data_IF_766888705311
#
_entry.id   IF_766888705311
#
_cell.length_a   1.000
_cell.length_b   1.000
_cell.length_c   1.000
_cell.angle_alpha   90.00
_cell.angle_beta   90.00
_cell.angle_gamma   90.00
#
_symmetry.space_group_name_H-M   'P 1'
#
loop_
_entity.id
_entity.type
_entity.pdbx_description
1 polymer ?
#
# COMPACT_ATOMS: atom_id res chain seq x y z
N UNK A 1 33.85 12.97 45.09
CA UNK A 1 35.17 12.97 44.76
C UNK A 1 35.92 12.20 43.26
N UNK A 2 36.26 13.34 42.61
CA UNK A 2 37.37 12.67 41.67
C UNK A 2 36.96 12.07 40.80
N UNK A 3 36.80 12.44 39.26
CA UNK A 3 37.87 12.68 38.75
C UNK A 3 38.75 11.64 37.63
N UNK A 4 38.87 11.29 36.24
CA UNK A 4 39.07 12.23 35.36
C UNK A 4 38.78 11.82 34.08
N UNK A 5 38.27 12.96 32.99
CA UNK A 5 39.52 13.70 31.92
C UNK A 5 40.01 12.87 31.44
N UNK A 6 40.34 13.09 29.89
CA UNK A 6 39.76 14.28 29.50
C UNK A 6 40.39 13.71 27.38
N UNK A 7 39.73 14.90 26.53
CA UNK A 7 40.59 15.21 25.62
C UNK A 7 40.89 14.37 24.26
N UNK A 8 39.85 15.57 23.69
CA UNK A 8 40.35 15.71 22.19
C UNK A 8 39.69 17.35 21.48
N UNK A 9 40.36 18.42 21.54
CA UNK A 9 39.62 19.79 21.38
C UNK A 9 41.04 20.26 20.41
N UNK A 10 40.29 20.38 18.90
CA UNK A 10 41.03 21.54 17.96
C UNK A 10 40.45 21.76 16.78
N UNK A 11 39.87 22.21 15.84
CA UNK A 11 39.94 24.35 16.36
C UNK A 11 39.99 24.46 14.61
N UNK A 12 39.22 25.90 15.42
CA UNK A 12 39.12 26.85 14.27
C UNK A 12 39.40 27.06 12.79
N UNK A 13 38.23 28.15 11.70
CA UNK A 13 38.21 28.92 11.51
C UNK A 13 38.29 29.44 10.15
N UNK A 14 38.03 30.63 9.17
CA UNK A 14 37.54 31.96 9.47
C UNK A 14 37.00 32.27 7.95
N UNK A 15 35.20 33.00 8.19
CA UNK A 15 35.31 34.24 7.63
C UNK A 15 34.92 34.15 5.79
N UNK A 16 33.64 34.93 5.60
CA UNK A 16 33.95 34.86 4.17
C UNK A 16 32.01 35.87 3.77
N UNK A 17 32.66 36.72 4.57
CA UNK A 17 31.20 37.90 4.30
C UNK A 17 31.46 38.40 2.94
N UNK A 18 30.21 39.55 2.48
CA UNK A 18 29.81 40.48 1.91
C UNK A 18 29.19 40.38 0.02
N UNK A 19 28.03 40.38 0.03
CA UNK A 19 27.60 41.63 -1.09
C UNK A 19 27.99 42.06 -2.04
N UNK A 20 27.56 42.43 -2.89
CA UNK A 20 27.40 43.64 -3.97
C UNK A 20 26.59 43.67 -5.38
N UNK A 21 25.14 43.82 -4.78
CA UNK A 21 24.13 45.01 -6.05
C UNK A 21 24.71 45.06 -7.57
N UNK A 22 23.59 44.27 -8.12
CA UNK A 22 23.52 44.79 -9.74
C UNK A 22 23.19 45.96 -10.34
N UNK A 23 23.50 46.31 -11.65
CA UNK A 23 22.20 46.77 -12.22
C UNK A 23 21.71 46.61 -13.59
N UNK A 24 20.45 46.61 -14.33
CA UNK A 24 19.93 46.12 -14.96
C UNK A 24 20.07 46.99 -16.39
N UNK A 25 19.64 46.75 -17.65
CA UNK A 25 19.01 47.28 -18.88
C UNK A 25 18.37 45.94 -19.88
N UNK A 26 17.23 45.76 -20.21
CA UNK A 26 15.80 46.71 -20.76
C UNK A 26 16.03 46.57 -22.28
N UNK A 27 15.41 45.88 -22.69
CA UNK A 27 14.17 46.12 -23.95
C UNK A 27 14.60 46.37 -25.61
N UNK A 28 14.55 45.35 -26.19
CA UNK A 28 13.77 45.84 -27.71
C UNK A 28 14.00 46.78 -28.40
N UNK A 29 13.22 47.46 -29.70
CA UNK A 29 12.54 46.23 -30.50
C UNK A 29 12.58 46.17 -32.12
N UNK A 30 12.24 45.08 -32.50
CA UNK A 30 11.27 45.71 -33.83
C UNK A 30 12.52 45.51 -35.04
N UNK A 31 11.46 45.02 -36.51
CA UNK A 31 11.16 45.28 -37.87
C UNK A 31 11.48 43.96 -38.91
N UNK A 32 10.44 43.52 -39.32
CA UNK A 32 9.60 43.06 -39.76
C UNK A 32 10.11 43.74 -41.54
N UNK A 33 9.32 42.34 -42.58
CA UNK A 33 8.83 42.39 -43.94
C UNK A 33 9.17 43.43 -44.97
N UNK A 34 10.05 42.71 -46.45
CA UNK A 34 8.56 42.39 -47.34
C UNK A 34 8.89 40.93 -48.40
N UNK A 35 8.22 39.86 -48.59
CA UNK A 35 6.86 40.43 -49.58
C UNK A 35 6.60 40.66 -50.52
N UNK A 36 6.91 39.85 -51.87
CA UNK A 36 6.05 40.00 -52.96
C UNK A 36 5.60 38.52 -53.53
N UNK A 37 4.86 38.56 -54.31
CA UNK A 37 4.11 37.17 -54.92
C UNK A 37 3.54 37.26 -56.74
N UNK A 38 3.81 35.84 -57.12
CA UNK A 38 3.37 34.90 -57.92
C UNK A 38 3.02 34.12 -58.58
N UNK A 39 1.46 34.02 -58.18
CA UNK A 39 0.81 32.98 -59.14
C UNK A 39 1.24 32.01 -60.14
N UNK A 40 0.58 30.76 -59.71
CA UNK A 40 -0.36 29.63 -60.17
C UNK A 40 0.19 29.11 -61.69
N UNK A 41 0.95 27.95 -61.95
CA UNK A 41 -0.18 26.80 -62.54
C UNK A 41 -0.28 25.29 -61.86
N UNK A 42 -1.37 24.79 -62.03
CA UNK A 42 -1.40 23.08 -61.68
C UNK A 42 -2.11 21.98 -62.94
N UNK A 43 -1.18 21.31 -63.63
CA UNK A 43 -2.00 19.93 -63.69
C UNK A 43 -1.42 18.62 -63.16
N UNK A 44 -2.24 18.08 -62.51
CA UNK A 44 -2.48 16.44 -62.89
C UNK A 44 -1.01 15.78 -62.90
N UNK A 45 -1.02 15.00 -61.59
CA UNK A 45 -0.69 13.87 -61.20
C UNK A 45 0.13 12.79 -62.11
N UNK A 46 1.83 12.89 -61.80
CA UNK A 46 2.43 11.42 -62.34
C UNK A 46 2.89 10.56 -61.37
N UNK A 47 1.86 9.34 -60.69
CA UNK A 47 2.24 8.44 -59.62
C UNK A 47 3.89 8.26 -59.76
N UNK A 48 4.36 8.28 -58.47
CA UNK A 48 6.43 7.37 -58.32
C UNK A 48 6.28 6.66 -57.39
N UNK A 49 6.83 5.50 -57.01
CA UNK A 49 6.73 4.75 -55.85
C UNK A 49 7.17 5.10 -54.57
N UNK A 50 6.18 4.22 -53.90
CA UNK A 50 6.29 4.81 -52.08
C UNK A 50 7.68 4.41 -51.76
N UNK A 51 8.39 5.54 -50.94
CA UNK A 51 9.19 5.64 -50.38
C UNK A 51 9.29 4.19 -48.60
N UNK A 52 10.68 3.78 -48.48
CA UNK A 52 10.30 2.56 -47.84
C UNK A 52 9.79 2.74 -46.34
N UNK A 53 9.22 2.11 -46.19
CA UNK A 53 8.27 2.55 -44.67
C UNK A 53 9.36 2.08 -43.52
N UNK A 54 9.43 3.32 -43.15
CA UNK A 54 10.40 3.28 -41.73
C UNK A 54 9.19 2.32 -40.51
N UNK A 55 9.84 1.13 -39.92
CA UNK A 55 9.19 1.00 -39.10
C UNK A 55 8.76 1.72 -37.93
N UNK A 56 7.06 2.04 -37.56
CA UNK A 56 6.64 2.76 -36.95
C UNK A 56 7.08 2.09 -35.25
N UNK A 57 7.93 2.88 -34.16
CA UNK A 57 7.87 2.24 -32.85
C UNK A 57 7.12 1.47 -32.64
N UNK A 58 6.55 1.30 -32.01
CA UNK A 58 5.77 -0.01 -31.00
C UNK A 58 5.31 1.22 -30.51
N UNK A 59 3.82 1.27 -30.61
CA UNK A 59 2.86 2.15 -29.87
C UNK A 59 2.98 1.41 -28.40
N UNK A 60 3.53 2.80 -27.47
CA UNK A 60 3.29 2.17 -25.93
C UNK A 60 2.55 2.13 -25.70
N UNK A 61 1.71 0.46 -24.90
CA UNK A 61 0.94 0.31 -24.85
C UNK A 61 0.44 1.76 -23.95
N UNK A 62 -1.49 1.58 -24.17
CA UNK A 62 -1.96 2.66 -23.53
C UNK A 62 -2.58 1.84 -21.71
N UNK A 63 -1.57 2.53 -20.98
CA UNK A 63 -1.88 2.58 -19.57
C UNK A 63 -3.30 2.15 -19.34
N UNK A 64 -3.88 0.91 -18.90
CA UNK A 64 -5.42 0.32 -19.10
C UNK A 64 -6.12 1.76 -18.06
N UNK A 65 -7.08 2.67 -18.44
CA UNK A 65 -7.92 3.72 -17.79
C UNK A 65 -8.62 2.67 -16.33
N UNK A 66 -8.09 2.16 -15.42
CA UNK A 66 -9.01 2.28 -13.91
C UNK A 66 -9.56 3.42 -13.82
N UNK A 67 -10.38 3.70 -14.06
CA UNK A 67 -11.28 5.43 -13.95
C UNK A 67 -11.23 5.74 -12.74
N UNK A 68 -10.73 6.85 -12.24
CA UNK A 68 -10.92 7.19 -10.49
C UNK A 68 -10.44 6.23 -9.50
N UNK A 69 -9.25 6.14 -9.92
CA UNK A 69 -8.16 4.97 -9.01
C UNK A 69 -8.51 5.26 -7.68
N UNK A 70 -9.77 4.21 -7.07
CA UNK A 70 -9.71 4.29 -5.24
C UNK A 70 -8.32 3.85 -4.70
N UNK A 71 -7.96 4.34 -3.53
CA UNK A 71 -7.41 4.08 -2.83
C UNK A 71 -7.21 2.35 -2.82
N UNK A 72 -6.04 2.26 -3.15
CA UNK A 72 -6.00 0.28 -3.19
C UNK A 72 -4.82 -0.11 -2.09
N UNK A 73 -4.05 0.86 -1.61
CA UNK A 73 -2.65 0.68 -0.98
C UNK A 73 -2.37 1.36 0.09
N UNK A 74 -1.92 0.96 1.16
CA UNK A 74 -1.15 1.86 2.54
C UNK A 74 -0.43 3.30 1.80
N UNK A 75 -0.38 3.86 3.16
CA UNK A 75 0.36 5.48 2.84
C UNK A 75 1.70 5.07 3.48
N UNK A 76 2.64 4.94 3.40
CA UNK A 76 4.29 4.68 3.83
C UNK A 76 4.73 6.15 3.92
N UNK A 77 5.27 6.46 4.93
CA UNK A 77 5.63 7.83 5.50
C UNK A 77 7.25 7.18 6.14
N UNK A 78 7.89 8.20 5.81
CA UNK A 78 9.74 8.26 6.28
C UNK A 78 9.79 9.71 7.05
N UNK A 79 10.12 9.38 8.27
CA UNK A 79 10.69 10.55 8.92
C UNK A 79 11.59 11.47 8.34
N UNK A 80 11.29 12.69 8.45
CA UNK A 80 12.62 13.96 7.70
C UNK A 80 12.35 13.76 6.52
N UNK A 81 11.56 13.08 5.74
CA UNK A 81 11.03 13.14 4.22
C UNK A 81 9.80 13.37 4.08
N UNK A 82 9.74 15.20 3.22
CA UNK A 82 8.52 15.49 2.86
C UNK A 82 7.82 14.60 1.40
N UNK A 83 8.44 13.39 0.74
CA UNK A 83 8.18 12.57 0.31
C UNK A 83 7.16 11.18 0.53
N UNK A 84 5.61 10.72 0.53
CA UNK A 84 5.49 9.83 1.12
C UNK A 84 5.06 8.70 -0.59
N UNK A 85 4.68 7.68 0.16
CA UNK A 85 4.57 6.35 -0.75
C UNK A 85 2.90 6.08 -1.21
N UNK A 86 2.18 6.57 -1.58
CA UNK A 86 0.30 6.70 -1.79
C UNK A 86 0.44 5.39 -2.84
N UNK A 87 -0.57 4.95 -2.51
CA UNK A 87 -0.24 3.53 -3.25
C UNK A 87 0.81 2.88 -4.09
N UNK A 88 2.20 3.65 -3.57
CA UNK A 88 3.73 3.06 -4.14
C UNK A 88 3.86 4.23 -4.99
N UNK A 89 2.93 5.37 -5.16
CA UNK A 89 3.42 6.77 -6.08
C UNK A 89 4.27 7.71 -5.28
N UNK A 90 5.02 8.48 -5.56
CA UNK A 90 5.57 9.27 -4.96
C UNK A 90 5.12 10.42 -4.73
N UNK A 91 4.45 10.82 -3.50
CA UNK A 91 3.09 12.16 -3.48
C UNK A 91 4.27 13.36 -2.60
N UNK A 92 4.28 13.98 -3.04
CA UNK A 92 4.67 15.14 -2.15
C UNK A 92 3.86 15.82 -0.88
N UNK A 93 4.48 16.02 0.65
CA UNK A 93 3.35 16.04 1.65
C UNK A 93 3.99 17.75 1.73
N UNK A 94 2.92 18.59 2.39
CA UNK A 94 3.01 19.82 3.03
C UNK A 94 4.52 20.10 4.16
N UNK A 95 4.47 18.80 4.41
CA UNK A 95 5.97 18.75 5.66
C UNK A 95 5.88 17.38 5.54
N UNK A 96 7.30 17.31 5.99
CA UNK A 96 7.31 16.38 6.80
C UNK A 96 7.11 15.20 8.11
N UNK A 97 6.46 13.73 8.04
CA UNK A 97 6.60 13.44 9.37
C UNK A 97 8.05 13.49 9.57
N UNK A 98 8.00 13.28 11.32
CA UNK A 98 9.13 13.11 12.37
C UNK A 98 8.65 12.24 13.53
N UNK A 99 9.79 11.39 13.83
CA UNK A 99 10.28 10.97 15.33
C UNK A 99 10.44 11.73 16.45
N UNK A 100 9.74 12.17 17.42
CA UNK A 100 9.75 12.44 18.55
C UNK A 100 9.12 12.29 20.06
N UNK A 101 10.42 12.29 21.13
CA UNK A 101 9.88 11.40 22.62
C UNK A 101 9.61 10.30 22.62
N UNK A 102 9.37 9.09 21.54
CA UNK A 102 8.69 8.12 21.52
C UNK A 102 7.24 7.94 20.33
N UNK A 103 7.05 9.12 19.84
CA UNK A 103 5.86 8.91 19.08
C UNK A 103 6.35 9.18 17.10
N UNK A 104 5.61 8.85 16.68
CA UNK A 104 5.65 9.42 15.39
C UNK A 104 4.62 10.09 15.14
N UNK A 105 4.80 11.23 14.54
CA UNK A 105 4.00 12.32 14.05
C UNK A 105 3.68 12.81 12.52
N UNK A 106 2.92 12.33 12.01
CA UNK A 106 1.61 11.98 11.05
C UNK A 106 1.47 13.54 10.86
N UNK A 107 2.00 14.00 9.47
CA UNK A 107 0.95 15.25 8.46
C UNK A 107 -0.44 15.11 8.33
N UNK A 108 -1.37 15.69 9.37
CA UNK A 108 -3.10 15.03 9.69
C UNK A 108 -3.70 15.44 8.73
N UNK A 109 -3.32 16.55 7.73
CA UNK A 109 -4.13 17.01 6.83
C UNK A 109 -4.07 15.93 5.76
N UNK A 110 -2.77 15.78 4.99
CA UNK A 110 -2.66 14.57 4.01
C UNK A 110 -2.73 13.25 4.64
N UNK A 111 -2.46 12.63 5.47
CA UNK A 111 -2.63 11.46 6.23
C UNK A 111 -4.23 11.36 5.82
N UNK A 112 -5.18 12.52 6.21
CA UNK A 112 -6.85 12.17 6.41
C UNK A 112 -7.66 12.30 4.89
N UNK A 113 -6.96 13.44 4.19
CA UNK A 113 -7.27 13.62 3.11
C UNK A 113 -7.25 12.77 2.13
N UNK A 114 -5.66 11.90 1.85
CA UNK A 114 -5.55 10.42 1.30
C UNK A 114 -6.49 9.55 1.61
N UNK A 115 -6.75 9.30 2.95
CA UNK A 115 -7.67 8.09 3.64
C UNK A 115 -9.37 8.61 3.15
N UNK A 116 -9.54 9.20 2.50
CA UNK A 116 -11.04 9.68 2.01
C UNK A 116 -11.92 10.45 3.60
N UNK A 117 -10.84 11.18 4.13
CA UNK A 117 -11.22 12.00 5.07
C UNK A 117 -11.51 13.14 4.84
N UNK A 118 -12.66 14.14 5.05
CA UNK A 118 -12.62 15.41 4.97
C UNK A 118 -11.99 15.92 6.22
N UNK A 119 -11.16 16.56 5.96
CA UNK A 119 -10.27 17.86 7.01
C UNK A 119 -10.97 19.33 7.07
N UNK A 120 -11.45 19.49 8.95
CA UNK A 120 -11.70 20.79 8.47
C UNK A 120 -10.98 21.98 10.09
N UNK A 121 -10.05 22.78 10.08
CA UNK A 121 -9.65 23.35 11.05
C UNK A 121 -10.34 24.64 11.24
N UNK A 122 -10.39 25.33 12.88
CA UNK A 122 -10.87 25.98 12.81
C UNK A 122 -10.10 26.36 14.60
N UNK A 123 -8.77 27.39 14.35
CA UNK A 123 -8.25 27.55 15.15
C UNK A 123 -7.15 26.34 15.53
N UNK A 124 -7.66 26.07 16.97
CA UNK A 124 -6.87 25.05 17.40
C UNK A 124 -7.72 23.48 17.32
N UNK A 125 -8.95 23.64 16.96
CA UNK A 125 -9.96 22.03 16.62
C UNK A 125 -9.72 21.70 15.37
N UNK A 126 -9.72 20.64 15.62
CA UNK A 126 -9.65 19.80 14.08
C UNK A 126 -10.49 19.15 14.20
N UNK A 127 -11.72 19.43 12.91
CA UNK A 127 -12.81 17.96 12.28
C UNK A 127 -12.55 17.58 11.80
N UNK A 128 -12.42 16.08 11.10
CA UNK A 128 -12.32 15.06 10.86
C UNK A 128 -14.02 14.38 10.28
N UNK A 129 -13.81 13.56 9.14
CA UNK A 129 -15.20 12.99 9.37
C UNK A 129 -15.08 12.12 7.52
N UNK A 130 -15.50 11.00 7.65
CA UNK A 130 -15.75 10.29 6.94
C UNK A 130 -17.08 9.33 6.41
N UNK A 131 -17.81 9.28 5.36
CA UNK A 131 -18.86 8.43 5.44
C UNK A 131 -18.36 7.40 4.21
N UNK A 132 -18.41 5.78 5.28
CA UNK A 132 -18.17 4.78 4.72
C UNK A 132 -19.24 4.04 4.69
N UNK A 133 -20.05 3.69 3.81
CA UNK A 133 -20.54 2.66 3.33
C UNK A 133 -19.96 1.06 3.57
N UNK A 134 -20.50 0.32 4.66
CA UNK A 134 -19.27 -1.09 4.70
C UNK A 134 -20.50 -2.08 3.46
N UNK A 135 -19.40 -2.30 2.27
CA UNK A 135 -20.66 -2.93 1.30
C UNK A 135 -21.57 -3.86 1.79
N UNK A 136 -20.81 -4.37 2.92
CA UNK A 136 -21.84 -5.65 3.57
C UNK A 136 -21.68 -5.85 4.95
N UNK A 137 -22.68 -6.19 5.73
CA UNK A 137 -22.68 -6.76 6.90
C UNK A 137 -23.12 -7.87 7.59
N UNK A 138 -23.08 -8.31 8.36
CA UNK A 138 -23.31 -9.98 8.85
C UNK A 138 -24.16 -10.07 9.86
N UNK A 139 -25.53 -10.06 9.43
CA UNK A 139 -26.70 -10.79 10.06
C UNK A 139 -26.62 -11.95 10.74
N UNK A 140 -26.41 -12.63 12.19
CA UNK A 140 -26.30 -13.94 12.79
C UNK A 140 -27.62 -14.47 13.09
N UNK A 141 -27.83 -16.19 12.38
CA UNK A 141 -29.35 -15.95 12.16
C UNK A 141 -29.12 -17.03 13.40
N UNK A 142 -30.63 -17.91 14.61
CA UNK A 142 -30.57 -18.44 15.42
C UNK A 142 -30.14 -19.44 15.65
N UNK A 143 -30.59 -20.09 14.14
CA UNK A 143 -30.07 -21.35 13.85
C UNK A 143 -29.00 -21.45 13.39
N UNK A 144 -27.70 -20.57 13.53
CA UNK A 144 -26.14 -20.47 13.56
C UNK A 144 -25.98 -20.07 11.47
N UNK A 145 -26.94 -20.16 11.20
CA UNK A 145 -26.69 -19.29 9.52
C UNK A 145 -26.09 -18.00 10.20
N UNK A 146 -25.60 -17.33 8.91
CA UNK A 146 -25.49 -15.64 8.34
C UNK A 146 -25.79 -15.38 6.93
N UNK A 147 -25.97 -14.00 6.71
CA UNK A 147 -26.41 -13.47 6.02
C UNK A 147 -25.98 -12.04 5.69
N UNK A 148 -25.00 -11.87 4.41
CA UNK A 148 -25.06 -10.69 4.31
C UNK A 148 -25.64 -9.72 3.72
N UNK A 149 -26.06 -8.60 4.68
CA UNK A 149 -26.87 -7.10 3.67
C UNK A 149 -25.63 -5.97 3.57
N UNK A 150 -26.47 -5.31 2.72
CA UNK A 150 -25.66 -3.47 2.39
C UNK A 150 -26.10 -3.23 3.93
N UNK A 151 -24.77 -2.87 4.44
CA UNK A 151 -25.13 -1.55 5.51
C UNK A 151 -25.98 -0.06 4.93
N UNK A 152 -26.45 0.47 5.91
CA UNK A 152 -26.42 1.69 5.65
C UNK A 152 -24.89 2.63 5.99
N UNK A 153 -25.06 3.58 5.03
CA UNK A 153 -23.50 3.96 5.25
C UNK A 153 -23.32 4.90 6.59
N UNK A 154 -21.96 4.91 7.29
CA UNK A 154 -22.06 5.09 8.68
C UNK A 154 -20.71 6.34 8.50
N UNK A 155 -21.49 7.56 9.12
CA UNK A 155 -20.15 8.40 9.00
C UNK A 155 -19.59 8.52 10.44
N UNK A 156 -18.45 8.52 10.50
CA UNK A 156 -17.68 8.95 11.82
C UNK A 156 -17.07 10.50 11.75
N UNK A 157 -17.14 10.82 12.62
CA UNK A 157 -16.74 11.88 13.07
C UNK A 157 -15.60 12.71 14.41
N UNK A 158 -14.84 12.83 14.60
CA UNK A 158 -13.66 13.37 15.28
C UNK A 158 -13.81 14.67 15.04
N UNK A 159 -13.61 15.12 16.78
CA UNK A 159 -12.74 16.39 17.14
C UNK A 159 -12.01 16.08 17.68
N UNK A 160 -10.67 17.15 17.25
CA UNK A 160 -9.40 16.82 17.70
C UNK A 160 -9.20 18.29 18.42
N UNK A 161 -8.06 18.56 19.46
CA UNK A 161 -7.82 19.86 19.92
C UNK A 161 -6.30 19.28 20.35
N UNK A 162 -5.60 20.61 19.29
CA UNK A 162 -3.99 20.77 19.65
C UNK A 162 -3.66 20.76 21.05
N UNK A 163 -2.68 20.10 21.28
CA UNK A 163 -2.26 20.18 22.77
C UNK A 163 -3.02 19.19 24.34
N UNK A 164 -4.23 18.66 23.35
CA UNK A 164 -4.97 18.17 24.04
C UNK A 164 -5.48 16.29 24.00
N UNK A 165 -5.09 15.49 25.27
CA UNK A 165 -5.55 13.95 25.13
C UNK A 165 -6.73 13.58 24.36
N UNK A 166 -7.63 15.06 25.18
CA UNK A 166 -8.81 13.83 24.51
C UNK A 166 -9.79 14.75 23.41
N UNK A 167 -10.57 13.47 22.80
CA UNK A 167 -11.22 13.85 21.82
C UNK A 167 -12.45 13.51 21.50
N UNK A 168 -13.16 13.64 20.73
CA UNK A 168 -14.64 13.46 20.58
C UNK A 168 -14.91 12.47 19.32
N UNK A 169 -15.54 11.28 19.96
CA UNK A 169 -15.61 9.98 18.32
C UNK A 169 -17.48 10.05 18.44
N UNK A 170 -17.74 10.48 17.37
CA UNK A 170 -19.12 10.65 17.21
C UNK A 170 -19.90 11.94 17.99
N UNK A 171 -19.45 12.55 18.71
CA UNK A 171 -19.89 13.19 20.12
C UNK A 171 -19.67 12.61 21.30
N UNK A 172 -19.14 11.51 21.49
CA UNK A 172 -18.95 11.06 22.54
C UNK A 172 -17.25 11.24 22.89
N UNK A 173 -17.22 11.84 24.08
CA UNK A 173 -15.50 12.26 24.60
C UNK A 173 -14.79 11.10 24.99
N UNK A 174 -13.61 10.65 24.25
CA UNK A 174 -12.91 10.03 24.33
C UNK A 174 -11.69 10.48 24.64
N UNK A 175 -10.67 9.75 25.33
CA UNK A 175 -9.18 9.71 25.79
C UNK A 175 -7.98 8.97 25.40
N UNK A 176 -7.09 9.90 25.02
CA UNK A 176 -6.32 8.99 24.41
C UNK A 176 -5.60 8.16 25.27
N UNK A 177 -5.22 7.25 24.54
CA UNK A 177 -3.64 6.49 25.27
C UNK A 177 -2.31 6.76 24.73
N UNK A 178 -2.02 7.29 23.87
CA UNK A 178 -0.69 7.96 23.05
C UNK A 178 -0.09 8.51 24.34
N UNK A 179 1.46 8.66 24.70
CA UNK A 179 2.06 9.22 24.89
C UNK A 179 1.89 10.76 24.80
N UNK A 180 2.02 11.26 23.18
CA UNK A 180 1.67 12.36 22.82
C UNK A 180 0.38 13.27 22.80
N UNK A 181 -0.10 14.31 21.73
CA UNK A 181 -0.97 14.91 21.75
C UNK A 181 -0.88 15.71 20.03
N UNK A 182 -1.69 15.84 20.03
CA UNK A 182 -1.87 16.63 18.41
C UNK A 182 -1.19 17.82 18.54
N UNK A 183 0.13 18.21 17.75
CA UNK A 183 0.82 19.46 17.60
C UNK A 183 1.04 20.18 16.36
N UNK A 184 1.02 21.48 16.51
CA UNK A 184 1.18 22.50 15.60
C UNK A 184 2.70 22.69 14.98
N UNK A 185 3.20 22.60 14.25
CA UNK A 185 4.36 23.07 13.64
C UNK A 185 4.43 23.91 12.31
N UNK A 186 4.94 24.80 11.89
CA UNK A 186 5.18 25.55 10.85
C UNK A 186 3.66 25.59 10.11
N UNK A 187 2.55 25.88 10.67
CA UNK A 187 0.92 25.77 10.28
C UNK A 187 1.01 24.57 9.87
N UNK A 188 1.44 23.81 10.06
CA UNK A 188 1.04 21.98 9.75
C UNK A 188 0.43 21.39 10.99
N UNK A 189 -0.58 20.69 11.25
CA UNK A 189 -1.22 20.01 12.39
C UNK A 189 -0.36 18.56 12.01
N UNK A 190 0.34 17.96 13.00
CA UNK A 190 0.65 16.83 13.47
C UNK A 190 -0.23 15.95 14.72
N UNK A 191 -0.32 14.51 13.85
CA UNK A 191 -0.95 13.52 15.20
C UNK A 191 -0.05 12.34 15.05
N UNK A 192 0.19 12.02 16.90
CA UNK A 192 0.78 10.98 17.14
C UNK A 192 0.14 9.66 16.38
N UNK A 193 1.35 9.11 15.58
CA UNK A 193 0.13 8.01 14.82
C UNK A 193 -0.79 6.87 15.83
N UNK A 194 -0.76 6.49 16.73
CA UNK A 194 -1.26 5.50 18.59
C UNK A 194 -2.33 6.56 19.11
N UNK A 195 -2.24 7.79 18.39
CA UNK A 195 -3.42 8.81 19.08
C UNK A 195 -4.90 8.48 18.99
N UNK A 196 -5.61 7.71 18.37
CA UNK A 196 -6.84 7.51 17.98
C UNK A 196 -7.19 5.75 18.70
N UNK A 197 -5.71 5.39 19.22
CA UNK A 197 -6.06 4.23 20.39
C UNK A 197 -6.44 4.36 22.12
N UNK A 198 -7.46 4.00 21.98
CA UNK A 198 -8.09 4.53 23.71
C UNK A 198 -8.03 2.95 24.56
N UNK A 199 -9.44 3.63 25.25
CA UNK A 199 -9.52 2.04 25.87
C UNK A 199 -11.28 2.39 26.64
N UNK A 200 -12.15 1.16 26.26
CA UNK A 200 -13.72 1.07 27.06
C UNK A 200 -13.54 0.13 28.08
N UNK A 201 -12.75 -0.35 28.61
CA UNK A 201 -12.50 -1.52 29.76
C UNK A 201 -12.67 -2.57 29.42
N UNK A 202 -13.40 -3.04 28.24
CA UNK A 202 -13.03 -4.51 27.80
C UNK A 202 -11.88 -4.68 27.42
N UNK A 203 -10.94 -3.41 26.15
CA UNK A 203 -9.83 -3.87 25.83
C UNK A 203 -9.18 -2.49 25.57
N UNK A 204 -8.24 -2.65 24.35
CA UNK A 204 -7.41 -1.57 23.89
C UNK A 204 -8.35 -0.97 22.36
N UNK A 205 -9.08 -0.21 22.39
CA UNK A 205 -9.53 -0.18 20.99
C UNK A 205 -8.93 1.17 20.48
N UNK A 206 -8.86 0.85 18.63
CA UNK A 206 -8.51 2.25 17.94
C UNK A 206 -9.44 3.00 16.72
N UNK A 207 -9.60 3.76 16.33
CA UNK A 207 -10.62 4.25 15.24
C UNK A 207 -10.16 3.55 14.27
N UNK A 208 -11.39 2.77 13.41
CA UNK A 208 -10.89 1.92 12.55
C UNK A 208 -10.63 2.50 11.08
N UNK A 209 -10.54 3.34 10.98
CA UNK A 209 -11.20 4.32 9.68
C UNK A 209 -9.55 5.19 9.55
N UNK A 210 -8.81 5.82 9.98
CA UNK A 210 -8.01 7.18 10.27
C UNK A 210 -6.63 6.17 10.49
N UNK A 211 -6.28 5.72 11.84
CA UNK A 211 -5.23 5.44 11.83
C UNK A 211 -5.42 3.36 12.52
N UNK A 212 -6.35 2.84 12.09
CA UNK A 212 -6.64 1.83 12.29
C UNK A 212 -5.70 0.99 11.63
N UNK A 213 -4.85 -0.25 12.02
CA UNK A 213 -3.99 -1.11 11.96
C UNK A 213 -2.42 -0.52 10.70
N UNK A 214 -2.23 0.94 11.14
CA UNK A 214 -1.26 1.60 10.89
C UNK A 214 -0.24 1.13 11.70
N UNK A 215 1.05 0.82 11.29
CA UNK A 215 2.06 0.00 11.89
C UNK A 215 3.52 1.53 11.80
N UNK A 216 4.63 1.12 12.67
CA UNK A 216 5.54 1.87 12.45
C UNK A 216 6.98 1.59 13.17
N UNK A 217 7.84 1.42 12.44
CA UNK A 217 9.24 1.33 12.36
C UNK A 217 10.58 2.45 13.35
N UNK A 218 10.53 2.34 14.26
CA UNK A 218 11.38 3.30 15.15
C UNK A 218 13.21 2.81 14.72
N UNK A 219 13.34 2.06 14.51
CA UNK A 219 14.74 2.04 13.69
C UNK A 219 14.90 1.97 12.42
N UNK A 220 14.10 1.70 11.26
CA UNK A 220 14.15 2.23 9.97
C UNK A 220 13.49 3.73 9.74
N UNK A 221 12.56 3.80 10.67
CA UNK A 221 12.33 5.38 10.69
C UNK A 221 10.76 5.35 9.56
N UNK A 222 10.06 4.46 9.29
CA UNK A 222 8.79 4.91 8.49
C UNK A 222 7.71 4.30 9.42
N UNK A 223 6.52 4.79 8.80
CA UNK A 223 5.27 4.07 9.42
C UNK A 223 4.30 4.30 7.45
N UNK A 224 3.41 2.73 8.54
CA UNK A 224 2.16 2.62 7.22
C UNK A 224 0.88 2.64 7.81
N UNK A 225 0.08 3.70 6.49
CA UNK A 225 -1.28 3.85 7.18
C UNK A 225 -2.26 2.83 6.54
N UNK A 226 -3.21 2.15 7.44
CA UNK A 226 -4.46 1.51 7.49
C UNK A 226 -4.16 0.16 6.14
N UNK A 227 -2.81 -0.75 7.39
CA UNK A 227 -2.68 -1.41 6.85
C UNK A 227 -2.84 -2.69 5.97
N UNK A 228 -4.39 -3.58 5.82
CA UNK A 228 -5.02 -4.85 5.40
C UNK A 228 -5.85 -4.50 4.60
N UNK A 229 -7.52 -4.34 4.69
CA UNK A 229 -8.65 -4.98 3.85
C UNK A 229 -8.09 -4.42 2.44
N UNK A 230 -8.30 -3.48 2.14
CA UNK A 230 -8.13 -3.20 1.11
C UNK A 230 -6.78 -3.48 0.18
N UNK A 231 -5.45 -4.29 0.84
CA UNK A 231 -4.29 -4.33 0.62
C UNK A 231 -3.97 -5.32 -0.22
N UNK A 232 -4.76 -6.61 0.39
CA UNK A 232 -4.63 -7.95 0.52
C UNK A 232 -5.17 -8.55 -1.57
N UNK A 233 -4.62 -8.02 -2.28
CA UNK A 233 -5.20 -7.56 -3.36
C UNK A 233 -4.21 -7.72 -4.62
N UNK A 234 -4.34 -7.84 -6.04
CA UNK A 234 -3.20 -7.83 -6.97
C UNK A 234 -4.31 -7.97 -8.49
N UNK A 235 -3.48 -7.48 -9.44
CA UNK A 235 -3.82 -7.15 -10.90
C UNK A 235 -5.39 -7.26 -11.30
N UNK A 236 -5.92 -6.39 -9.84
CA UNK A 236 -7.78 -6.05 -10.09
C UNK A 236 -8.08 -6.75 -9.34
N UNK A 237 -7.66 -7.65 -8.68
CA UNK A 237 -8.45 -8.40 -7.57
C UNK A 237 -8.41 -8.48 -6.80
N UNK A 238 -8.98 -8.59 -5.46
CA UNK A 238 -8.57 -8.82 -4.05
C UNK A 238 -9.33 -9.97 -3.42
N UNK A 239 -8.80 -10.06 -2.49
CA UNK A 239 -9.20 -11.30 -1.26
C UNK A 239 -10.58 -10.99 -0.39
N UNK A 240 -11.46 -12.15 -0.64
CA UNK A 240 -12.60 -12.22 -0.02
C UNK A 240 -13.67 -11.74 -1.38
N UNK A 241 -13.44 -10.68 -2.18
CA UNK A 241 -14.26 -10.70 -3.54
C UNK A 241 -14.82 -12.07 -4.15
N UNK A 242 -16.65 -11.62 -4.29
CA UNK A 242 -17.12 -12.99 -4.75
C UNK A 242 -16.70 -12.85 -6.56
N UNK A 243 -15.30 -13.54 -6.92
CA UNK A 243 -15.36 -14.39 -8.37
C UNK A 243 -16.70 -14.14 -9.36
N UNK A 244 -17.54 -14.93 -9.47
CA UNK A 244 -18.36 -15.07 -9.95
C UNK A 244 -19.48 -14.05 -10.41
N UNK A 245 -19.74 -13.01 -9.38
CA UNK A 245 -20.28 -11.76 -9.10
C UNK A 245 -19.41 -10.66 -9.67
N UNK A 246 -18.00 -10.54 -10.11
CA UNK A 246 -17.21 -10.08 -11.14
C UNK A 246 -17.66 -9.42 -12.14
N UNK A 247 -17.41 -8.07 -13.17
CA UNK A 247 -17.52 -7.70 -14.25
C UNK A 247 -16.85 -8.71 -15.22
N UNK A 248 -18.06 -9.24 -16.41
CA UNK A 248 -17.35 -10.70 -17.18
C UNK A 248 -16.28 -9.67 -18.05
N UNK A 249 -16.03 -8.68 -18.32
CA UNK A 249 -14.56 -7.98 -18.97
C UNK A 249 -13.47 -7.97 -18.00
N UNK A 250 -13.42 -8.64 -16.33
CA UNK A 250 -12.50 -8.76 -15.53
C UNK A 250 -11.90 -9.90 -15.54
N UNK A 251 -12.65 -10.85 -15.66
CA UNK A 251 -12.97 -12.41 -16.17
C UNK A 251 -12.20 -12.96 -17.59
N UNK A 252 -12.28 -11.97 -18.28
CA UNK A 252 -12.25 -12.08 -19.63
C UNK A 252 -10.57 -12.68 -19.93
N UNK A 253 -10.66 -13.75 -20.54
CA UNK A 253 -9.70 -14.53 -20.71
C UNK A 253 -8.94 -15.57 -19.89
N UNK A 254 -9.24 -15.67 -18.46
CA UNK A 254 -8.87 -16.41 -17.48
C UNK A 254 -9.55 -17.72 -17.58
N UNK A 255 -8.60 -18.70 -17.70
CA UNK A 255 -9.04 -19.91 -17.78
C UNK A 255 -8.66 -21.13 -16.25
N UNK A 256 -9.86 -21.83 -16.20
CA UNK A 256 -9.45 -22.44 -14.90
C UNK A 256 -8.43 -23.79 -15.35
N UNK A 257 -7.31 -23.81 -14.51
CA UNK A 257 -6.50 -24.64 -14.47
C UNK A 257 -6.63 -25.39 -13.53
N UNK A 258 -6.80 -25.77 -12.85
CA UNK A 258 -7.58 -26.73 -11.71
C UNK A 258 -7.73 -26.43 -10.50
N UNK A 259 -8.04 -27.82 -9.96
CA UNK A 259 -8.37 -27.33 -8.02
C UNK A 259 -7.09 -27.77 -7.35
N UNK A 260 -6.29 -27.24 -6.91
CA UNK A 260 -5.41 -27.44 -6.22
C UNK A 260 -4.96 -27.65 -4.73
N UNK A 261 -6.28 -27.74 -4.13
CA UNK A 261 -6.42 -28.79 -3.04
C UNK A 261 -7.66 -28.37 -2.41
N UNK A 262 -7.79 -28.95 -1.24
CA UNK A 262 -8.97 -28.63 0.11
C UNK A 262 -8.43 -27.38 0.95
N UNK A 263 -9.40 -26.95 1.03
CA UNK A 263 -9.22 -25.27 1.86
C UNK A 263 -8.26 -25.83 3.24
N UNK A 264 -7.50 -25.83 3.42
CA UNK A 264 -7.44 -25.78 5.26
C UNK A 264 -8.26 -25.85 6.72
N UNK A 265 -9.06 -24.78 6.15
CA UNK A 265 -10.35 -24.35 6.62
C UNK A 265 -11.83 -24.57 5.97
N UNK A 266 -12.74 -25.51 6.47
CA UNK A 266 -14.23 -25.41 5.74
C UNK A 266 -13.90 -26.63 4.59
N UNK A 267 -15.74 -26.30 4.52
CA UNK A 267 -16.15 -27.31 3.06
C UNK A 267 -15.74 -27.19 1.80
N UNK A 268 -14.65 -26.67 1.68
CA UNK A 268 -13.91 -26.15 0.01
C UNK A 268 -12.57 -26.43 -0.72
N UNK A 269 -13.35 -26.67 -1.49
CA UNK A 269 -12.04 -26.56 -2.78
C UNK A 269 -11.35 -25.27 -3.00
N UNK A 270 -9.95 -25.23 -3.13
CA UNK A 270 -9.08 -23.97 -3.89
C UNK A 270 -9.29 -24.50 -5.36
N UNK A 271 -9.96 -23.62 -6.15
CA UNK A 271 -9.53 -23.98 -7.56
C UNK A 271 -8.96 -22.19 -8.33
N UNK A 272 -7.92 -23.24 -8.98
CA UNK A 272 -7.05 -21.79 -9.84
C UNK A 272 -7.73 -21.34 -10.75
N UNK A 273 -7.78 -20.26 -11.52
CA UNK A 273 -7.68 -19.28 -12.93
C UNK A 273 -6.69 -18.48 -13.06
N UNK A 274 -6.56 -18.99 -14.15
CA UNK A 274 -4.93 -18.06 -14.89
C UNK A 274 -5.61 -17.63 -15.67
N UNK A 275 -4.78 -16.20 -15.82
CA UNK A 275 -4.18 -15.33 -16.84
C UNK A 275 -2.99 -14.66 -17.14
N UNK A 276 -2.10 -15.42 -17.96
CA UNK A 276 -1.01 -14.30 -18.32
C UNK A 276 -0.01 -13.62 -17.16
N UNK A 277 0.06 -15.14 -16.69
CA UNK A 277 1.09 -15.42 -15.34
C UNK A 277 0.65 -14.69 -13.99
N UNK A 278 -0.56 -13.91 -13.99
CA UNK A 278 -1.70 -13.66 -13.39
C UNK A 278 -2.59 -14.91 -12.59
N UNK A 279 -2.24 -15.54 -11.31
CA UNK A 279 -3.60 -16.52 -11.09
C UNK A 279 -4.27 -15.95 -9.64
N UNK A 280 -5.22 -16.37 -9.73
CA UNK A 280 -6.90 -16.15 -8.55
C UNK A 280 -7.29 -17.58 -8.64
N UNK A 281 -7.27 -17.72 -7.13
CA UNK A 281 -7.63 -18.67 -6.09
C UNK A 281 -8.89 -18.89 -5.50
N UNK A 282 -9.94 -19.62 -6.08
CA UNK A 282 -11.51 -19.50 -5.81
C UNK A 282 -11.66 -20.50 -4.71
N UNK A 283 -12.47 -20.14 -3.99
CA UNK A 283 -13.47 -21.04 -2.86
C UNK A 283 -14.50 -21.62 -3.75
N UNK A 284 -14.19 -23.24 -3.65
CA UNK A 284 -15.69 -23.86 -4.63
C UNK A 284 -16.68 -25.02 -3.44
N UNK A 285 -17.57 -25.17 -3.12
CA UNK A 285 -18.21 -25.85 -2.47
C UNK A 285 -17.41 -27.33 -2.43
N UNK A 286 -17.16 -28.13 -1.64
CA UNK A 286 -17.29 -30.09 -2.18
C UNK A 286 -18.33 -30.29 -2.42
N UNK A 287 -17.76 -31.33 -3.56
CA UNK A 287 -18.97 -32.14 -4.36
C UNK A 287 -19.60 -33.24 -4.05
N UNK A 288 -18.92 -33.79 -2.69
CA UNK A 288 -19.06 -35.05 -1.86
C UNK A 288 -20.94 -35.00 -1.25
N UNK A 289 -20.75 -33.94 -0.85
CA UNK A 289 -22.31 -33.35 -0.78
C UNK A 289 -22.16 -33.03 0.81
N UNK A 290 -21.26 -33.14 1.48
CA UNK A 290 -21.03 -32.44 3.02
C UNK A 290 -21.74 -30.65 3.51
N UNK A 291 -22.43 -30.65 4.23
CA UNK A 291 -22.35 -29.32 4.88
C UNK A 291 -22.04 -27.99 4.95
N UNK A 292 -21.96 -27.60 3.80
CA UNK A 292 -21.20 -26.21 4.18
C UNK A 292 -21.54 -25.42 4.94
N UNK A 293 -20.26 -25.04 5.72
CA UNK A 293 -20.42 -23.77 6.88
C UNK A 293 -20.30 -23.13 6.30
N UNK A 294 -21.15 -22.04 5.92
CA UNK A 294 -21.21 -20.61 5.78
C UNK A 294 -21.31 -20.49 3.91
N UNK A 295 -21.08 -19.38 3.50
CA UNK A 295 -21.52 -19.23 2.30
C UNK A 295 -19.93 -18.61 1.65
N UNK A 296 -19.39 -18.73 1.03
CA UNK A 296 -18.13 -18.23 0.28
C UNK A 296 -17.65 -19.06 -1.00
N UNK A 297 -18.49 -19.53 -1.46
CA UNK A 297 -18.38 -20.30 -3.39
C UNK A 297 -18.45 -18.63 -3.75
N UNK A 298 -17.21 -18.96 -4.35
CA UNK A 298 -16.67 -17.92 -5.36
C UNK A 298 -15.60 -16.72 -4.62
N UNK A 299 -15.60 -17.14 -3.51
CA UNK A 299 -14.79 -16.02 -2.43
C UNK A 299 -12.98 -16.39 -3.35
N UNK A 300 -12.85 -15.22 -3.75
CA UNK A 300 -11.47 -15.31 -3.84
C UNK A 300 -10.33 -15.29 -2.96
N UNK A 301 -9.54 -16.55 -2.57
CA UNK A 301 -8.60 -16.51 -1.27
C UNK A 301 -7.19 -16.04 -1.73
N UNK A 302 -6.67 -15.92 -2.73
CA UNK A 302 -5.26 -15.99 -3.27
C UNK A 302 -5.19 -15.15 -4.37
N UNK A 303 -4.23 -14.35 -4.52
CA UNK A 303 -4.02 -13.77 -5.85
C UNK A 303 -2.33 -13.90 -5.94
N UNK A 304 -1.87 -14.34 -7.32
CA UNK A 304 -0.42 -14.06 -7.30
C UNK A 304 -0.29 -14.12 -8.74
N UNK A 305 1.38 -13.48 -8.74
CA UNK A 305 1.44 -13.03 -10.08
C UNK A 305 3.62 -13.46 -10.50
N UNK A 306 3.73 -13.64 -11.25
CA UNK A 306 5.14 -14.27 -11.94
C UNK A 306 5.26 -12.98 -13.08
N UNK A 307 3.85 -12.33 -13.50
CA UNK A 307 4.70 -11.28 -14.42
C UNK A 307 5.29 -9.90 -13.71
N UNK A 308 6.51 -9.46 -14.35
CA UNK A 308 7.07 -8.07 -13.76
C UNK A 308 6.29 -6.94 -13.88
N UNK A 309 5.13 -6.68 -14.90
CA UNK A 309 4.12 -5.63 -15.05
C UNK A 309 3.24 -5.65 -13.76
N UNK A 310 2.85 -6.85 -13.21
CA UNK A 310 1.73 -6.96 -12.44
C UNK A 310 2.52 -6.33 -11.05
N UNK A 311 2.16 -5.41 -10.22
CA UNK A 311 2.70 -4.74 -8.87
C UNK A 311 1.80 -5.15 -8.01
N UNK A 312 2.14 -5.37 -6.58
CA UNK A 312 0.94 -4.96 -5.49
C UNK A 312 0.62 -3.37 -5.35
N UNK A 313 -0.63 -3.37 -4.37
CA UNK A 313 -1.24 -2.13 -4.07
C UNK A 313 0.08 -1.13 -3.57
N UNK A 314 1.14 -1.79 -2.45
CA UNK A 314 2.45 -0.95 -2.34
C UNK A 314 3.62 -1.52 -3.63
N UNK A 315 3.82 -1.74 -5.13
CA UNK A 315 4.47 -1.37 -5.89
C UNK A 315 5.71 -2.71 -5.95
N UNK A 316 5.53 -3.63 -5.08
CA UNK A 316 6.42 -5.26 -5.20
C UNK A 316 5.74 -5.54 -6.16
N UNK A 317 6.36 -5.96 -7.27
CA UNK A 317 6.61 -7.09 -8.19
C UNK A 317 7.34 -8.08 -8.65
N UNK A 318 7.48 -9.09 -9.54
CA UNK A 318 8.43 -9.91 -9.63
C UNK A 318 9.63 -9.14 -10.41
N UNK A 319 10.82 -9.75 -9.71
CA UNK A 319 11.88 -9.25 -10.21
C UNK A 319 12.77 -7.78 -9.37
N UNK A 320 11.50 -7.32 -8.18
CA UNK A 320 12.22 -7.09 -7.10
C UNK A 320 12.81 -7.62 -6.03
N UNK A 321 14.16 -7.17 -5.12
CA UNK A 321 14.61 -7.84 -4.17
C UNK A 321 13.77 -7.97 -3.29
N UNK A 322 14.47 -8.96 -2.19
CA UNK A 322 13.31 -9.43 -0.25
C UNK A 322 13.79 -7.78 0.13
N UNK A 323 14.92 -6.94 -0.10
CA UNK A 323 15.01 -6.08 1.17
C UNK A 323 13.59 -4.57 0.94
N UNK A 324 13.50 -4.80 -0.39
CA UNK A 324 12.38 -4.21 -0.55
C UNK A 324 10.67 -4.66 -0.43
N UNK A 325 10.66 -5.97 0.30
CA UNK A 325 9.23 -6.26 0.53
C UNK A 325 9.54 -6.09 1.88
N UNK A 326 10.39 -5.68 3.11
CA UNK A 326 10.34 -5.23 4.12
C UNK A 326 10.50 -3.98 4.49
N UNK A 327 10.81 -3.25 3.36
CA UNK A 327 10.29 -1.77 3.01
C UNK A 327 8.90 -1.38 2.88
N UNK A 328 8.15 -2.10 2.67
CA UNK A 328 6.89 -1.87 1.49
C UNK A 328 5.74 -2.78 2.99
N UNK A 329 5.85 -3.83 3.19
CA UNK A 329 5.39 -4.64 3.97
C UNK A 329 6.18 -5.15 5.50
N UNK A 330 4.65 -5.47 6.31
CA UNK A 330 5.28 -5.21 7.66
C UNK A 330 4.80 -6.51 8.46
N UNK A 331 5.05 -6.94 9.21
CA UNK A 331 4.65 -7.82 10.47
C UNK A 331 3.48 -8.54 10.15
N UNK A 332 2.49 -7.08 9.58
CA UNK A 332 0.89 -7.25 9.40
C UNK A 332 0.89 -8.29 8.56
N UNK A 333 1.62 -8.81 7.57
CA UNK A 333 1.50 -9.25 6.52
C UNK A 333 2.16 -10.48 6.43
N UNK A 334 2.98 -11.10 7.80
CA UNK A 334 3.49 -12.06 8.12
C UNK A 334 3.17 -13.72 7.26
N UNK A 335 1.40 -13.77 7.60
CA UNK A 335 1.00 -14.81 6.96
C UNK A 335 0.19 -14.71 5.40
N UNK A 336 -0.02 -13.20 4.78
CA UNK A 336 -0.75 -13.02 4.04
C UNK A 336 -0.45 -12.27 2.97
N UNK A 337 1.09 -12.22 2.75
CA UNK A 337 2.38 -11.95 1.59
C UNK A 337 2.91 -13.24 1.65
N UNK A 338 2.65 -13.74 0.42
CA UNK A 338 3.51 -15.07 0.20
C UNK A 338 4.72 -14.77 -1.17
N UNK A 339 5.73 -14.93 -0.80
CA UNK A 339 6.80 -14.51 -1.55
C UNK A 339 7.50 -15.93 -1.97
N UNK A 340 8.25 -16.64 -3.63
CA UNK A 340 9.08 -17.34 -4.39
C UNK A 340 10.37 -16.48 -4.47
N UNK A 341 11.16 -16.76 -3.75
CA UNK A 341 12.81 -15.90 -4.26
C UNK A 341 14.30 -16.69 -4.85
N UNK A 342 14.72 -16.32 -5.89
CA UNK A 342 15.24 -16.90 -6.32
C UNK A 342 17.01 -16.90 -6.04
N UNK A 343 18.09 -17.25 -6.03
CA UNK A 343 19.21 -17.40 -5.78
C UNK A 343 19.95 -16.23 -5.31
N UNK A 344 19.75 -15.13 -5.91
CA UNK A 344 20.00 -13.67 -6.03
C UNK A 344 18.88 -13.22 -4.92
N UNK A 345 17.78 -13.68 -4.48
CA UNK A 345 16.92 -13.26 -3.15
C UNK A 345 16.20 -12.08 -4.12
N UNK A 346 16.34 -12.70 -4.98
CA UNK A 346 14.69 -11.92 -6.03
C UNK A 346 13.59 -12.24 -6.05
N UNK A 347 12.70 -11.79 -6.17
CA UNK A 347 10.98 -12.57 -5.74
C UNK A 347 10.69 -12.66 -7.59
N UNK A 348 10.70 -13.97 -7.73
CA UNK A 348 10.32 -14.62 -9.09
C UNK A 348 8.40 -15.05 -9.36
N UNK A 349 7.71 -15.03 -8.25
CA UNK A 349 6.43 -15.18 -7.61
C UNK A 349 6.07 -14.22 -6.42
N UNK A 350 4.85 -13.71 -6.43
CA UNK A 350 4.07 -13.07 -5.46
C UNK A 350 2.67 -13.49 -5.16
N UNK A 351 2.31 -13.27 -4.11
CA UNK A 351 0.86 -12.88 -3.99
C UNK A 351 0.27 -12.72 -2.68
N UNK A 352 -1.11 -12.40 -2.54
CA UNK A 352 -1.43 -11.79 -1.46
C UNK A 352 -3.31 -12.74 -1.16
N UNK A 353 -3.04 -13.41 0.07
CA UNK A 353 -4.13 -14.53 0.34
C UNK A 353 -4.41 -14.18 1.69
N UNK A 354 -5.47 -14.95 1.81
CA UNK A 354 -5.94 -15.55 3.36
C UNK A 354 -5.19 -16.35 3.87
N UNK A 355 -5.05 -16.55 5.10
CA UNK A 355 -4.01 -17.71 5.37
C UNK A 355 -4.28 -19.04 6.17
N UNK A 356 -5.63 -18.68 5.81
CA UNK A 356 -6.82 -20.12 6.61
C UNK A 356 -7.23 -20.81 5.21
N UNK A 357 -7.47 -20.14 4.21
CA UNK A 357 -8.79 -20.49 3.06
C UNK A 357 -7.66 -20.87 1.76
N UNK A 358 -6.46 -20.65 1.68
CA UNK A 358 -5.73 -20.23 0.39
C UNK A 358 -4.15 -22.09 0.38
N UNK A 359 -4.20 -21.91 -0.52
CA UNK A 359 -3.11 -23.21 -0.59
C UNK A 359 -1.95 -22.21 -1.84
N UNK A 360 -0.96 -21.56 -1.19
CA UNK A 360 0.03 -20.63 -1.91
C UNK A 360 1.13 -22.01 -3.32
N UNK A 361 1.26 -21.11 -4.33
CA UNK A 361 1.90 -21.43 -5.31
C UNK A 361 3.04 -22.51 -4.63
N UNK A 362 3.31 -23.73 -5.29
CA UNK A 362 4.69 -24.77 -4.82
C UNK A 362 6.04 -23.79 -4.84
N UNK A 363 6.62 -23.90 -3.74
CA UNK A 363 7.48 -23.06 -3.81
C UNK A 363 7.48 -21.84 -2.95
N UNK A 364 6.43 -20.99 -3.05
CA UNK A 364 6.18 -20.02 -2.51
C UNK A 364 6.36 -20.05 -0.89
N UNK A 365 6.56 -18.92 0.38
CA UNK A 365 6.58 -18.82 1.24
C UNK A 365 6.15 -17.64 1.92
N UNK A 366 5.05 -17.61 3.28
CA UNK A 366 4.71 -16.66 3.91
C UNK A 366 6.20 -15.25 3.94
N UNK A 367 5.68 -14.36 4.16
CA UNK A 367 6.65 -13.16 4.49
C UNK A 367 7.26 -13.58 5.73
N UNK A 368 6.77 -14.04 6.73
CA UNK A 368 6.89 -14.29 8.11
C UNK A 368 8.06 -15.85 7.86
N UNK A 369 7.72 -16.78 7.46
CA UNK A 369 8.49 -17.91 6.95
C UNK A 369 9.51 -17.30 6.52
N UNK A 370 9.83 -16.35 5.16
CA UNK A 370 10.99 -16.12 4.06
C UNK A 370 12.08 -15.26 6.04
N UNK A 371 11.06 -14.14 6.85
CA UNK A 371 11.75 -13.51 7.96
C UNK A 371 12.63 -14.60 8.55
N UNK A 372 12.09 -15.68 8.87
CA UNK A 372 12.87 -16.54 9.52
C UNK A 372 14.09 -17.25 8.86
N UNK A 373 14.05 -17.47 7.62
CA UNK A 373 14.96 -17.99 6.63
C UNK A 373 15.83 -17.16 6.48
N UNK A 374 15.86 -15.88 6.64
CA UNK A 374 16.78 -15.05 6.52
C UNK A 374 17.59 -14.91 8.01
N UNK A 375 17.22 -14.77 8.66
CA UNK A 375 17.32 -14.65 10.30
C UNK A 375 18.66 -15.88 10.42
N UNK A 376 17.94 -17.19 9.89
CA UNK A 376 18.51 -18.45 10.06
C UNK A 376 19.97 -18.09 9.64
N UNK A 377 20.24 -17.61 8.17
CA UNK A 377 21.18 -17.08 7.42
C UNK A 377 22.23 -16.64 7.93
N UNK A 378 21.55 -15.65 9.24
CA UNK A 378 22.61 -14.48 9.78
C UNK A 378 22.84 -15.00 10.81
N UNK A 379 22.08 -16.09 11.52
CA UNK A 379 22.47 -16.52 12.73
C UNK A 379 22.11 -18.60 12.79
N UNK A 380 23.08 -19.09 12.20
CA UNK A 380 22.91 -20.54 11.87
C UNK A 380 22.51 -21.33 13.18
N UNK A 381 23.20 -20.33 13.87
CA UNK A 381 22.58 -21.42 15.25
C UNK A 381 21.42 -21.02 16.47
N UNK A 382 20.58 -20.23 15.73
CA UNK A 382 19.60 -20.46 15.92
C UNK A 382 18.25 -21.23 15.13
N UNK A 383 18.51 -21.82 13.77
CA UNK A 383 18.00 -22.53 12.57
C UNK A 383 18.01 -24.27 13.57
N UNK A 384 16.62 -24.48 13.28
CA UNK A 384 16.64 -25.77 13.81
C UNK A 384 17.61 -26.97 12.80
N UNK A 385 17.69 -27.97 14.08
CA UNK A 385 18.55 -29.48 13.36
C UNK A 385 18.18 -29.78 11.96
N UNK A 386 17.31 -29.97 11.45
CA UNK A 386 16.84 -30.14 10.07
C UNK A 386 17.03 -29.00 8.96
N UNK A 387 17.56 -28.28 9.41
CA UNK A 387 17.21 -26.56 8.32
C UNK A 387 18.79 -26.67 7.34
N UNK A 388 18.50 -26.86 6.33
CA UNK A 388 19.52 -27.25 5.34
C UNK A 388 19.96 -25.46 4.58
N UNK A 389 20.97 -25.17 4.95
CA UNK A 389 21.29 -23.65 4.35
C UNK A 389 21.96 -23.53 3.21
N UNK A 390 21.94 -24.72 2.13
CA UNK A 390 22.44 -24.96 0.67
C UNK A 390 21.13 -24.88 0.30
N UNK A 391 19.91 -25.56 0.20
CA UNK A 391 18.68 -25.38 -0.28
C UNK A 391 17.68 -24.44 0.45
N UNK A 392 17.84 -23.64 0.96
CA UNK A 392 17.42 -22.87 1.97
C UNK A 392 15.96 -23.46 1.96
N UNK A 393 16.31 -24.92 2.86
CA UNK A 393 14.65 -25.56 2.79
C UNK A 393 14.88 -26.24 4.38
N UNK A 394 13.76 -27.15 5.23
CA UNK A 394 13.61 -27.87 6.06
C UNK A 394 13.71 -28.97 5.08
N UNK A 395 14.56 -30.56 5.74
CA UNK A 395 14.50 -31.67 5.08
C UNK A 395 13.51 -32.56 6.31
N UNK A 396 12.72 -33.02 5.85
CA UNK A 396 11.87 -34.56 6.49
C UNK A 396 11.93 -35.63 7.43
#
# INVERSE_FOLDING_TARGET
MKSLTAVFLLLLLLTGCAERTAPAQELEPAHTHPAETQDAEAPEAVETPEDPVTPEAPETPEAADYGDAAFCGGITLFAGDPVARVNSEEVAMESAPFFEEGEFYVPLRFAAETLGWHYAEDGDTITLSATKTWEWGVDFAPDGGYSLRPCDPVTQELELTVGERAFTLNGEAVESCSAGVPVRRDSVIYLPLDFLTFSDGDGQQSVPWLFGGSTYDPEAGYAILNGQRNEAGLGGFAVWQNWDELPEVQREGFAESGMLGQSSIGEYNVVEYMRGGLHVHVLRPMTDGTEVSGDHDGAIVGVYTSDPSIATPRGLRPGDAWEKAEQVYDGSFADTLSLRLDEDDNIVELGLHSPYYDIPPAGCRTMGEQHLFHDWMAHPEDAPDNWNPVTKALDD
#
